data_IF_252587285542
#
_entry.id   IF_252587285542
#
_cell.length_a   1.000
_cell.length_b   1.000
_cell.length_c   1.000
_cell.angle_alpha   90.00
_cell.angle_beta   90.00
_cell.angle_gamma   90.00
#
_symmetry.space_group_name_H-M   'P 1'
#
loop_
_entity.id
_entity.type
_entity.pdbx_description
1 polymer ?
#
# COMPACT_ATOMS: atom_id res chain seq x y z
N UNK A 1 -73.28 -13.12 -3.65
CA UNK A 1 -73.16 -11.95 -2.22
C UNK A 1 -72.24 -12.69 -1.57
N UNK A 2 -71.22 -12.13 -1.13
CA UNK A 2 -71.41 -10.82 -0.48
C UNK A 2 -69.55 -10.19 -0.70
N UNK A 3 -69.02 -9.34 -1.20
CA UNK A 3 -68.62 -8.07 -0.85
C UNK A 3 -66.57 -8.65 -0.26
N UNK A 4 -65.69 -8.16 -1.12
CA UNK A 4 -64.31 -7.54 -0.81
C UNK A 4 -64.12 -6.50 0.59
N UNK A 5 -63.32 -6.48 1.51
CA UNK A 5 -62.71 -5.39 1.52
C UNK A 5 -61.58 -5.74 2.85
N UNK A 6 -60.13 -4.86 2.53
CA UNK A 6 -59.06 -5.44 3.11
C UNK A 6 -58.53 -4.91 4.28
N UNK A 7 -57.60 -5.71 4.42
CA UNK A 7 -56.73 -5.11 5.75
C UNK A 7 -55.14 -6.01 6.05
N UNK A 8 -54.61 -6.15 4.82
CA UNK A 8 -52.71 -6.58 4.94
C UNK A 8 -52.32 -5.04 5.44
N UNK A 9 -52.84 -4.85 6.52
CA UNK A 9 -52.06 -3.94 7.50
C UNK A 9 -50.83 -4.44 7.78
N UNK A 10 -49.32 -3.84 7.05
CA UNK A 10 -48.41 -3.11 8.15
C UNK A 10 -47.23 -4.20 8.23
N UNK A 11 -46.55 -4.59 8.44
CA UNK A 11 -45.15 -4.17 8.32
C UNK A 11 -44.48 -4.31 7.39
N UNK A 12 -43.60 -3.01 7.16
CA UNK A 12 -43.16 -2.74 5.87
C UNK A 12 -42.16 -2.82 7.07
N UNK A 13 -41.26 -3.31 7.05
CA UNK A 13 -39.83 -3.14 8.21
C UNK A 13 -38.70 -3.02 6.92
N UNK A 14 -38.79 -1.95 6.11
CA UNK A 14 -37.83 -1.54 5.51
C UNK A 14 -36.32 -1.69 6.12
N UNK A 15 -35.39 -2.86 6.24
CA UNK A 15 -34.41 -2.90 7.34
C UNK A 15 -33.33 -2.49 6.02
N UNK A 16 -33.13 -1.09 6.14
CA UNK A 16 -31.84 -0.80 5.17
C UNK A 16 -30.61 -1.24 5.77
N UNK A 17 -30.16 -2.36 5.32
CA UNK A 17 -28.80 -2.81 6.06
C UNK A 17 -28.11 -2.23 5.07
N UNK A 18 -27.25 -1.24 5.58
CA UNK A 18 -26.57 0.08 5.29
C UNK A 18 -25.09 -1.35 5.19
N UNK A 19 -24.65 -1.77 4.45
CA UNK A 19 -23.66 -2.54 3.82
C UNK A 19 -22.31 -1.84 4.34
N UNK A 20 -21.81 -1.73 5.39
CA UNK A 20 -20.37 -1.08 5.70
C UNK A 20 -19.24 -1.90 4.48
N UNK A 21 -18.96 -0.95 3.67
CA UNK A 21 -17.66 -1.63 2.48
C UNK A 21 -16.84 -1.45 3.27
N UNK A 22 -16.16 -2.01 4.03
CA UNK A 22 -14.58 -1.81 4.54
C UNK A 22 -14.01 -1.95 3.52
N UNK A 23 -13.29 -0.95 2.64
CA UNK A 23 -12.54 -0.71 2.08
C UNK A 23 -10.79 -1.04 2.75
N UNK A 24 -10.50 -2.33 3.06
CA UNK A 24 -8.89 -2.32 3.27
C UNK A 24 -8.29 -2.07 2.35
N UNK A 25 -7.74 -0.57 2.39
CA UNK A 25 -6.90 0.14 1.40
C UNK A 25 -5.61 -0.75 2.19
N UNK A 26 -4.84 -2.08 1.18
CA UNK A 26 -3.26 -2.26 1.35
C UNK A 26 -3.16 -1.26 0.24
N UNK A 27 -2.63 -0.37 1.39
CA UNK A 27 -1.58 1.04 0.49
C UNK A 27 -0.30 -0.17 0.07
N UNK A 28 0.10 -0.36 -0.66
CA UNK A 28 0.82 -0.51 -1.45
C UNK A 28 1.69 1.03 -1.47
N UNK A 29 2.68 0.84 -0.71
CA UNK A 29 3.54 2.21 -0.18
C UNK A 29 5.05 2.19 -1.16
N UNK A 30 5.36 2.77 -1.71
CA UNK A 30 6.62 2.64 -2.47
C UNK A 30 7.49 3.60 -1.78
N UNK A 31 8.42 3.39 -1.35
CA UNK A 31 9.85 4.07 -0.53
C UNK A 31 10.67 4.47 -1.30
N UNK A 32 10.55 4.07 -2.54
CA UNK A 32 11.02 4.86 -3.69
C UNK A 32 10.35 4.91 -5.28
N UNK A 33 10.16 5.97 -6.40
CA UNK A 33 10.06 5.85 -7.47
C UNK A 33 11.43 6.02 -8.12
N UNK A 34 11.43 5.30 -9.51
CA UNK A 34 13.08 5.52 -10.21
C UNK A 34 12.66 5.22 -11.62
N UNK A 35 12.42 6.32 -12.06
CA UNK A 35 12.07 6.94 -13.56
C UNK A 35 13.53 6.66 -14.41
N UNK A 36 12.98 6.23 -15.97
CA UNK A 36 14.30 6.06 -16.79
C UNK A 36 13.37 6.00 -18.07
N UNK A 37 13.11 7.07 -18.88
CA UNK A 37 11.66 7.48 -20.11
C UNK A 37 10.77 6.80 -19.96
N UNK A 38 10.75 5.78 -20.07
CA UNK A 38 9.31 4.48 -20.09
C UNK A 38 9.19 3.86 -19.52
N UNK A 39 10.13 3.75 -18.49
CA UNK A 39 10.43 2.48 -17.48
C UNK A 39 10.56 2.90 -16.14
N UNK A 40 9.86 2.77 -15.45
CA UNK A 40 9.93 3.05 -14.14
C UNK A 40 9.87 1.60 -12.76
N UNK A 41 10.46 1.88 -11.59
CA UNK A 41 10.92 0.34 -10.61
C UNK A 41 10.23 1.30 -9.29
N UNK A 42 10.19 0.18 -8.32
CA UNK A 42 9.47 0.98 -7.42
C UNK A 42 10.76 0.29 -6.31
N UNK A 43 11.04 0.59 -5.65
CA UNK A 43 11.43 -0.15 -3.88
C UNK A 43 11.32 0.12 -3.36
N UNK A 44 10.58 -0.63 -2.16
CA UNK A 44 10.11 -0.75 -1.00
C UNK A 44 10.83 -1.74 0.28
N UNK A 45 10.70 -1.25 1.34
CA UNK A 45 11.02 -2.26 2.80
C UNK A 45 9.58 -3.02 2.99
N UNK A 46 10.05 -3.95 2.83
CA UNK A 46 8.67 -4.99 3.45
C UNK A 46 9.28 -5.82 4.91
N UNK A 47 8.48 -4.74 6.38
CA UNK A 47 8.33 -5.61 7.27
C UNK A 47 7.47 -7.06 7.12
N UNK A 48 8.54 -8.27 7.51
CA UNK A 48 7.70 -9.56 7.85
C UNK A 48 6.54 -9.46 9.00
N UNK A 49 7.20 -9.32 10.08
CA UNK A 49 6.46 -9.11 11.68
C UNK A 49 6.05 -7.69 12.11
N UNK A 50 5.30 -7.09 11.12
CA UNK A 50 4.60 -6.29 12.04
C UNK A 50 3.96 -5.85 13.35
N UNK A 51 4.12 -5.06 14.30
CA UNK A 51 5.00 -3.72 14.18
C UNK A 51 6.68 -4.41 14.23
N UNK A 52 6.90 -5.41 14.13
CA UNK A 52 8.53 -5.07 14.77
C UNK A 52 9.09 -4.82 13.14
N UNK A 53 10.38 -4.23 13.36
CA UNK A 53 11.22 -4.06 12.11
C UNK A 53 12.01 -4.76 11.37
N UNK A 54 11.49 -5.98 11.90
CA UNK A 54 12.65 -7.44 11.68
C UNK A 54 11.40 -8.58 12.02
N UNK A 55 11.62 -9.67 11.02
CA UNK A 55 12.34 -9.46 10.23
C UNK A 55 11.95 -8.67 8.71
N UNK A 56 12.67 -8.19 7.67
CA UNK A 56 12.76 -7.37 6.74
C UNK A 56 13.08 -8.25 5.38
N UNK A 57 12.53 -7.30 4.16
CA UNK A 57 13.53 -7.28 3.13
C UNK A 57 13.04 -5.77 2.02
N UNK A 58 13.74 -6.21 1.41
CA UNK A 58 13.49 -5.16 0.46
C UNK A 58 13.31 -5.32 -0.74
N UNK A 59 11.80 -5.34 -1.54
CA UNK A 59 11.01 -5.43 -2.75
C UNK A 59 11.76 -4.21 -3.63
N UNK A 60 11.69 -5.06 -4.79
CA UNK A 60 12.79 -4.82 -6.09
C UNK A 60 11.48 -4.96 -7.45
N UNK A 61 10.83 -3.60 -8.10
CA UNK A 61 9.56 -4.19 -8.57
C UNK A 61 9.77 -2.98 -10.40
N UNK A 62 9.96 -4.15 -11.34
CA UNK A 62 9.94 -3.43 -12.68
C UNK A 62 8.86 -3.99 -13.57
N UNK A 63 7.63 -3.31 -13.85
CA UNK A 63 6.38 -3.29 -14.00
C UNK A 63 6.57 -3.30 -15.26
N UNK A 64 7.47 -2.68 -16.14
CA UNK A 64 7.65 -2.97 -17.52
C UNK A 64 8.26 -4.29 -18.11
N UNK A 65 9.20 -4.56 -17.03
CA UNK A 65 9.56 -5.91 -16.90
C UNK A 65 9.33 -7.08 -16.84
N UNK A 66 8.10 -7.17 -16.11
CA UNK A 66 7.34 -8.00 -15.54
C UNK A 66 8.06 -8.85 -14.36
N UNK A 67 8.99 -7.98 -13.56
CA UNK A 67 9.77 -9.02 -12.99
C UNK A 67 10.00 -7.97 -11.49
N UNK A 68 9.90 -9.38 -10.18
CA UNK A 68 9.74 -8.47 -8.98
C UNK A 68 10.92 -9.72 -8.28
N UNK A 69 12.06 -8.41 -7.49
CA UNK A 69 13.74 -9.27 -6.94
C UNK A 69 13.09 -8.77 -5.26
N UNK A 70 13.73 -9.27 -4.57
CA UNK A 70 14.17 -9.51 -3.23
C UNK A 70 15.19 -9.69 -2.87
N UNK A 71 16.27 -8.60 -3.52
CA UNK A 71 17.61 -8.36 -3.44
C UNK A 71 18.65 -8.27 -2.09
N UNK A 72 17.37 -8.27 -1.09
CA UNK A 72 18.52 -8.00 0.52
C UNK A 72 17.13 -8.45 1.43
N UNK A 73 17.33 -9.12 2.34
CA UNK A 73 16.76 -9.82 3.93
C UNK A 73 17.25 -9.68 4.71
N UNK A 74 16.67 -9.11 5.79
CA UNK A 74 17.45 -9.26 7.15
C UNK A 74 16.53 -10.00 8.29
N UNK A 75 17.18 -10.69 9.17
CA UNK A 75 16.58 -11.90 9.71
C UNK A 75 15.81 -10.97 10.94
N UNK A 76 17.13 -10.33 11.87
CA UNK A 76 17.39 -9.75 13.01
C UNK A 76 18.05 -8.67 13.44
N UNK A 77 18.45 -7.69 12.26
CA UNK A 77 19.36 -6.64 12.07
C UNK A 77 18.54 -5.07 11.31
N UNK A 78 17.70 -4.50 12.44
CA UNK A 78 16.98 -3.36 12.45
C UNK A 78 17.77 -2.49 11.46
N UNK A 79 17.20 -1.49 10.36
CA UNK A 79 17.87 -0.76 9.54
C UNK A 79 18.67 -0.96 7.86
N UNK A 80 19.01 -2.32 8.48
CA UNK A 80 18.78 -3.02 7.30
C UNK A 80 18.74 -3.26 5.71
N UNK A 81 17.43 -3.17 5.84
CA UNK A 81 16.82 -2.84 4.64
C UNK A 81 16.68 -1.63 4.11
N UNK A 82 15.79 -0.96 4.89
CA UNK A 82 16.11 0.90 4.34
C UNK A 82 17.20 0.97 4.27
N UNK A 83 18.43 1.04 4.24
CA UNK A 83 20.32 1.04 4.31
C UNK A 83 20.06 0.84 2.85
N UNK A 84 19.68 -0.83 2.33
CA UNK A 84 19.98 -0.99 1.43
C UNK A 84 18.82 -0.91 0.04
N UNK A 85 17.45 -0.21 0.77
CA UNK A 85 16.56 0.32 -0.19
C UNK A 85 17.41 2.11 -0.84
N UNK A 86 18.16 2.64 -0.18
CA UNK A 86 18.44 3.68 -0.17
C UNK A 86 19.79 3.77 -0.90
N UNK A 87 20.44 2.73 -0.98
CA UNK A 87 21.70 2.18 -1.75
C UNK A 87 21.19 1.66 -2.97
N UNK A 88 20.02 1.32 -2.99
CA UNK A 88 19.71 0.62 -4.31
C UNK A 88 19.31 1.93 -5.49
N UNK A 89 18.57 3.01 -4.66
CA UNK A 89 18.19 4.38 -5.31
C UNK A 89 19.03 4.59 -5.86
N UNK A 90 20.36 5.04 -4.85
CA UNK A 90 21.61 5.97 -4.76
C UNK A 90 22.31 5.05 -6.29
N UNK A 91 22.39 3.65 -6.56
CA UNK A 91 23.48 2.78 -7.53
C UNK A 91 22.30 3.11 -8.78
N UNK A 92 20.67 2.93 -8.67
CA UNK A 92 19.91 3.39 -9.96
C UNK A 92 20.45 4.91 -10.40
N UNK A 93 20.68 6.11 -9.41
CA UNK A 93 20.90 6.97 -9.78
C UNK A 93 22.38 7.32 -10.44
N UNK A 94 23.24 6.14 -9.87
CA UNK A 94 24.38 6.91 -10.92
C UNK A 94 24.75 6.17 -11.81
N UNK A 95 23.56 5.45 -12.56
CA UNK A 95 23.24 4.80 -13.50
C UNK A 95 22.45 5.49 -14.24
N UNK A 96 22.04 6.86 -14.51
CA UNK A 96 21.26 8.04 -14.95
C UNK A 96 20.13 7.38 -14.86
N UNK A 97 19.39 7.00 -13.95
CA UNK A 97 17.51 6.32 -13.34
C UNK A 97 17.39 7.71 -12.19
N UNK A 98 16.57 8.72 -12.69
CA UNK A 98 15.76 9.22 -11.44
C UNK A 98 14.98 8.71 -10.47
N UNK A 99 15.97 8.98 -9.05
CA UNK A 99 14.92 8.17 -8.08
C UNK A 99 14.60 9.80 -7.25
N UNK A 100 13.02 9.33 -7.06
CA UNK A 100 12.22 10.52 -5.47
C UNK A 100 11.86 9.06 -4.65
N UNK A 101 12.59 9.87 -3.46
CA UNK A 101 11.89 8.87 -2.28
C UNK A 101 10.48 9.95 -2.05
N UNK A 102 9.32 8.47 -2.07
CA UNK A 102 7.85 9.29 -1.26
C UNK A 102 7.90 9.67 -0.07
N UNK A 103 7.35 11.31 0.18
CA UNK A 103 6.95 11.40 1.44
C UNK A 103 5.51 10.61 1.37
N UNK A 104 5.63 9.77 2.38
CA UNK A 104 4.49 9.17 3.31
C UNK A 104 4.84 8.36 4.41
N UNK A 105 5.61 9.19 5.07
CA UNK A 105 5.48 9.14 6.64
C UNK A 105 5.02 10.61 7.26
N UNK A 106 4.38 11.62 7.04
CA UNK A 106 4.13 12.84 7.39
C UNK A 106 2.54 13.14 7.54
N UNK A 107 1.44 12.35 7.39
CA UNK A 107 0.38 12.76 8.01
C UNK A 107 -0.20 12.60 8.87
N UNK A 108 0.46 12.43 10.07
CA UNK A 108 0.12 12.66 11.66
C UNK A 108 0.49 14.12 11.98
N UNK A 109 -0.19 15.13 12.18
CA UNK A 109 0.08 16.68 12.25
C UNK A 109 0.81 17.48 11.33
N UNK A 110 0.01 18.16 10.68
CA UNK A 110 -0.51 19.45 10.58
C UNK A 110 -2.14 19.73 10.16
N UNK A 111 -3.09 19.65 10.57
CA UNK A 111 -4.42 20.54 10.10
C UNK A 111 -4.40 21.53 11.45
N UNK A 112 -4.16 22.51 11.47
CA UNK A 112 -5.03 23.65 12.78
C UNK A 112 -6.04 24.27 12.21
N UNK A 113 -7.29 24.61 13.09
CA UNK A 113 -7.47 25.36 13.65
C UNK A 113 -9.09 25.26 14.87
#
# INVERSE_FOLDING_TARGET
MTKYIPAFSAVITMVLLFSSSASSSDKDQKDFVCEQANNVRFISVEYLDPPNAVPCRVLYEKPQEKSIQYPWSAKNQAGYCEEKAKFLAEKLSGLGVICNETEDKSDLEKSDT
#
